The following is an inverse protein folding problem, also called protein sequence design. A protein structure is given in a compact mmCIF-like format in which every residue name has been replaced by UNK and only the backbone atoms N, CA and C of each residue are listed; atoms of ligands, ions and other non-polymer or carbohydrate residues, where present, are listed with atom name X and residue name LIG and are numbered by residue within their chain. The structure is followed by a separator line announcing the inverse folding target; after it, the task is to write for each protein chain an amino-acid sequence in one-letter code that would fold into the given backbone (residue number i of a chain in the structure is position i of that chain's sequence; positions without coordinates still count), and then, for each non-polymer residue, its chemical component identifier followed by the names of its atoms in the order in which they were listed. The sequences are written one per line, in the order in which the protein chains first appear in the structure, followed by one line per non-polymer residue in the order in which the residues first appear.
data_IF_848229933029
#
_entry.id   IF_848229933029
#
_cell.length_a   1.000
_cell.length_b   1.000
_cell.length_c   1.000
_cell.angle_alpha   90.00
_cell.angle_beta   90.00
_cell.angle_gamma   90.00
#
_symmetry.space_group_name_H-M   'P 1'
#
loop_
_entity.id
_entity.type
_entity.pdbx_description
1 polymer ?
#
# COMPACT_ATOMS: atom_id res chain seq x y z
N UNK A 1 -0.94 -4.11 0.76
CA UNK A 1 -0.38 -3.80 1.99
C UNK A 1 -0.21 -5.50 2.17
N UNK A 2 0.42 -6.11 3.22
CA UNK A 2 0.09 -7.53 3.67
C UNK A 2 1.40 -8.35 2.70
N UNK A 3 2.43 -9.09 3.75
CA UNK A 3 3.60 -9.72 3.19
C UNK A 3 3.36 -10.03 1.65
N UNK A 4 2.46 -11.51 1.06
CA UNK A 4 2.45 -12.24 0.31
C UNK A 4 2.01 -10.89 -0.84
N UNK A 5 1.06 -9.99 -0.69
CA UNK A 5 0.51 -9.02 -1.46
C UNK A 5 1.43 -8.24 -2.17
N UNK A 6 2.13 -7.59 -1.14
CA UNK A 6 3.72 -7.01 -1.54
C UNK A 6 4.08 -7.46 -2.65
N UNK A 7 5.02 -8.84 -1.93
CA UNK A 7 5.29 -9.77 -2.41
C UNK A 7 5.46 -9.77 -4.19
N UNK A 8 4.27 -10.20 -4.02
CA UNK A 8 3.18 -10.44 -5.01
C UNK A 8 3.86 -9.15 -6.51
N UNK A 9 3.06 -7.94 -5.71
CA UNK A 9 3.27 -6.47 -6.52
C UNK A 9 4.30 -6.18 -6.83
N UNK A 10 5.35 -6.49 -6.20
CA UNK A 10 7.21 -6.23 -6.63
C UNK A 10 7.33 -7.32 -7.34
N UNK A 11 6.97 -8.36 -7.57
CA UNK A 11 7.72 -8.90 -8.40
C UNK A 11 6.97 -8.98 -9.83
N UNK A 12 5.63 -8.72 -10.09
CA UNK A 12 5.09 -8.29 -11.06
C UNK A 12 5.58 -6.90 -11.65
N UNK A 13 5.78 -6.12 -10.54
CA UNK A 13 6.37 -4.65 -11.00
C UNK A 13 7.98 -5.11 -12.04
N UNK A 14 8.87 -5.69 -11.05
CA UNK A 14 9.77 -6.08 -11.64
C UNK A 14 9.77 -6.85 -12.79
N UNK A 15 8.53 -7.83 -13.09
CA UNK A 15 8.67 -8.36 -14.07
C UNK A 15 7.94 -7.74 -15.50
N UNK A 16 7.71 -6.58 -15.38
CA UNK A 16 7.30 -5.18 -16.00
C UNK A 16 5.48 -5.72 -16.50
N UNK A 17 5.01 -6.83 -15.55
CA UNK A 17 3.88 -7.48 -16.09
C UNK A 17 2.51 -6.52 -15.39
N UNK A 18 3.08 -5.25 -14.57
CA UNK A 18 2.33 -4.43 -13.79
C UNK A 18 3.06 -3.13 -13.93
N UNK A 19 2.22 -2.21 -14.26
CA UNK A 19 2.56 -0.78 -14.00
C UNK A 19 1.68 -0.31 -12.72
N UNK A 20 2.93 0.28 -12.08
CA UNK A 20 1.67 0.96 -10.66
C UNK A 20 2.61 2.18 -10.64
N UNK A 21 2.41 3.51 -11.46
CA UNK A 21 3.07 4.26 -11.48
C UNK A 21 3.83 5.36 -10.35
N UNK A 22 2.85 4.94 -9.57
CA UNK A 22 3.47 6.08 -8.14
C UNK A 22 4.46 5.38 -7.25
N UNK A 23 4.38 3.68 -7.10
CA UNK A 23 5.41 2.89 -6.45
C UNK A 23 6.65 2.97 -8.20
N UNK A 24 6.53 2.94 -8.92
CA UNK A 24 7.75 2.97 -9.98
C UNK A 24 8.52 4.26 -9.79
N UNK A 25 8.14 5.52 -9.97
CA UNK A 25 8.49 6.59 -9.85
C UNK A 25 8.78 6.92 -8.27
N UNK A 26 8.33 6.26 -6.92
CA UNK A 26 9.02 6.25 -5.99
C UNK A 26 10.52 5.39 -6.02
N UNK A 27 9.95 4.24 -6.38
CA UNK A 27 11.55 3.53 -6.35
C UNK A 27 12.75 3.93 -7.27
N UNK A 28 12.40 4.64 -8.39
CA UNK A 28 13.23 5.07 -9.39
C UNK A 28 13.60 6.53 -8.40
N UNK A 29 13.15 6.92 -7.89
CA UNK A 29 13.81 8.56 -7.33
C UNK A 29 14.61 7.92 -6.09
N UNK A 30 14.13 6.98 -5.43
CA UNK A 30 15.19 6.58 -4.49
C UNK A 30 16.54 5.79 -5.08
N UNK A 31 16.46 4.73 -5.80
CA UNK A 31 17.35 4.03 -6.31
C UNK A 31 18.14 5.09 -7.31
N UNK A 32 17.52 6.07 -7.97
CA UNK A 32 18.61 7.26 -8.80
C UNK A 32 19.19 7.89 -7.77
N UNK A 33 18.66 8.45 -6.48
CA UNK A 33 19.64 9.17 -5.58
C UNK A 33 20.81 7.91 -4.77
N UNK A 34 20.23 6.99 -5.02
CA UNK A 34 21.90 6.25 -4.72
C UNK A 34 22.30 6.31 -5.60
N UNK A 35 22.23 6.13 -7.03
CA UNK A 35 23.26 6.20 -7.85
C UNK A 35 23.82 7.48 -8.55
N UNK A 36 22.96 8.88 -8.35
CA UNK A 36 23.71 9.90 -8.52
C UNK A 36 24.86 10.15 -7.01
N UNK A 37 24.62 9.32 -5.66
CA UNK A 37 25.67 9.73 -4.86
C UNK A 37 27.12 8.90 -5.23
N UNK A 38 27.16 7.66 -6.18
CA UNK A 38 28.07 6.92 -6.63
C UNK A 38 28.47 7.64 -7.95
N UNK A 39 27.99 9.24 -8.40
CA UNK A 39 28.72 9.84 -9.18
C UNK A 39 27.94 9.34 -10.55
N UNK A 40 26.86 9.08 -10.86
CA UNK A 40 25.88 8.38 -12.00
C UNK A 40 25.25 9.78 -12.40
N UNK A 41 25.11 10.27 -12.97
CA UNK A 41 24.31 11.49 -14.06
C UNK A 41 22.91 10.77 -14.19
N UNK A 42 21.76 11.64 -13.63
CA UNK A 42 20.49 11.45 -14.39
C UNK A 42 19.76 9.78 -13.69
N UNK A 43 19.88 10.20 -11.86
CA UNK A 43 19.77 8.50 -11.26
C UNK A 43 18.76 8.12 -11.66
N UNK A 44 17.32 8.86 -11.84
CA UNK A 44 16.13 8.32 -11.97
C UNK A 44 15.91 7.75 -13.08
N UNK A 45 16.38 8.42 -14.54
CA UNK A 45 16.10 7.98 -16.06
C UNK A 45 17.00 6.37 -16.03
N UNK A 46 18.27 6.33 -14.93
CA UNK A 46 19.26 5.42 -15.11
C UNK A 46 18.18 4.00 -14.27
N UNK A 47 17.48 4.84 -13.44
CA UNK A 47 17.36 3.88 -12.23
C UNK A 47 15.53 2.62 -13.28
N UNK A 48 15.22 3.39 -13.99
CA UNK A 48 13.74 3.67 -14.83
C UNK A 48 14.70 2.60 -15.79
N UNK A 49 15.56 2.69 -16.52
CA UNK A 49 15.92 2.15 -17.71
C UNK A 49 16.30 0.81 -17.12
N UNK A 50 16.68 0.31 -15.89
CA UNK A 50 17.37 -0.88 -15.53
C UNK A 50 15.66 -1.54 -14.97
N UNK A 51 14.72 -1.04 -14.69
CA UNK A 51 13.92 -1.76 -14.06
C UNK A 51 12.90 -2.28 -15.78
N UNK A 52 12.94 -1.31 -16.77
CA UNK A 52 12.34 -1.22 -17.83
C UNK A 52 12.56 -2.34 -18.57
N UNK A 53 14.32 -2.45 -18.95
CA UNK A 53 15.29 -3.55 -19.56
C UNK A 53 15.06 -5.16 -18.46
N UNK A 54 14.79 -5.05 -17.56
CA UNK A 54 14.54 -6.66 -17.30
C UNK A 54 15.85 -6.85 -16.14
N UNK A 55 16.83 -6.08 -16.22
CA UNK A 55 17.86 -5.99 -15.20
C UNK A 55 17.64 -6.20 -13.76
N UNK A 56 16.84 -5.64 -13.37
CA UNK A 56 16.08 -5.07 -12.21
C UNK A 56 15.44 -6.39 -12.25
N UNK A 57 15.18 -7.28 -12.66
CA UNK A 57 14.31 -8.63 -12.06
C UNK A 57 15.40 -9.64 -11.75
N UNK A 58 16.78 -9.94 -13.04
CA UNK A 58 17.95 -10.84 -13.29
C UNK A 58 18.46 -10.68 -11.95
N UNK A 59 18.49 -9.19 -11.32
CA UNK A 59 19.47 -9.14 -10.36
C UNK A 59 18.59 -9.78 -9.40
N UNK A 60 17.22 -8.91 -9.24
CA UNK A 60 16.56 -10.10 -8.05
C UNK A 60 16.26 -11.87 -8.14
N UNK A 61 16.43 -12.05 -8.87
CA UNK A 61 16.73 -14.04 -9.17
C UNK A 61 17.80 -14.55 -8.97
N UNK A 62 19.13 -13.53 -8.95
CA UNK A 62 20.05 -13.92 -8.48
C UNK A 62 19.93 -13.56 -6.80
N UNK A 63 19.25 -12.88 -6.23
CA UNK A 63 19.44 -12.55 -4.53
C UNK A 63 18.57 -13.75 -4.28
N UNK A 64 16.93 -13.87 -4.99
CA UNK A 64 16.20 -14.42 -4.19
C UNK A 64 16.75 -16.58 -4.59
N UNK A 65 17.95 -16.89 -5.30
CA UNK A 65 18.56 -18.07 -5.39
C UNK A 65 19.75 -17.60 -4.27
N UNK A 66 20.79 -17.01 -3.90
CA UNK A 66 21.20 -16.71 -3.17
C UNK A 66 20.58 -16.78 -1.48
N UNK A 67 19.58 -16.59 -1.43
CA UNK A 67 18.75 -16.50 0.04
C UNK A 67 18.13 -18.25 -0.09
N UNK A 68 18.33 -19.21 -1.16
CA UNK A 68 17.89 -20.49 -0.89
C UNK A 68 16.40 -20.42 -1.21
N UNK A 69 15.17 -19.46 -2.43
CA UNK A 69 14.43 -19.23 -2.97
C UNK A 69 14.22 -20.07 -4.41
N UNK A 70 13.08 -19.98 -4.69
CA UNK A 70 13.02 -20.53 -6.15
C UNK A 70 13.47 -19.51 -7.13
N UNK A 71 14.06 -19.31 -7.89
CA UNK A 71 14.39 -18.00 -8.80
C UNK A 71 13.70 -18.13 -9.83
N UNK A 72 12.59 -19.43 -10.07
CA UNK A 72 11.88 -18.98 -11.28
C UNK A 72 10.28 -19.20 -10.46
N UNK A 73 10.41 -18.79 -9.21
CA UNK A 73 8.79 -18.46 -8.93
C UNK A 73 8.10 -17.15 -10.01
N UNK A 74 6.73 -17.55 -10.25
CA UNK A 74 6.04 -16.41 -10.44
C UNK A 74 5.28 -15.82 -9.44
N UNK A 75 4.60 -14.68 -10.00
CA UNK A 75 3.56 -13.93 -9.21
C UNK A 75 2.19 -14.85 -8.93
N UNK A 76 1.90 -16.08 -10.03
CA UNK A 76 0.61 -16.74 -9.56
C UNK A 76 0.92 -17.39 -8.39
N UNK A 77 2.69 -18.01 -8.51
CA UNK A 77 2.70 -18.81 -7.70
C UNK A 77 2.42 -18.28 -6.13
N UNK A 78 2.51 -16.92 -5.32
CA UNK A 78 2.53 -16.63 -4.59
C UNK A 78 1.19 -16.65 -3.57
N UNK A 79 1.29 -17.51 -2.84
CA UNK A 79 -0.26 -18.06 -2.09
C UNK A 79 -0.71 -16.88 -1.54
N UNK A 80 -2.24 -16.18 -1.84
CA UNK A 80 -2.93 -15.25 -0.63
C UNK A 80 -3.99 -15.77 -0.41
N UNK A 81 -4.42 -14.96 1.05
CA UNK A 81 -5.61 -15.63 1.36
C UNK A 81 -6.98 -16.17 0.91
N UNK A 82 -7.16 -16.92 1.30
CA UNK A 82 -8.71 -17.70 0.33
C UNK A 82 -10.00 -16.61 0.58
N UNK A 83 -10.27 -16.15 1.82
CA UNK A 83 -11.12 -15.48 2.20
C UNK A 83 -10.57 -13.98 1.66
N UNK A 84 -11.91 -13.63 1.36
CA UNK A 84 -11.88 -11.97 0.82
C UNK A 84 -13.10 -11.28 1.73
N UNK A 85 -12.82 -10.20 1.67
CA UNK A 85 -14.55 -9.05 2.21
C UNK A 85 -13.71 -7.96 1.39
N UNK A 86 -15.06 -7.78 0.45
CA UNK A 86 -14.74 -6.49 -0.82
C UNK A 86 -15.43 -5.30 0.23
N UNK A 87 -15.27 -3.78 -0.01
CA UNK A 87 -15.45 -3.30 0.54
C UNK A 87 -15.79 -2.44 -0.28
N UNK A 88 -16.88 -1.67 -0.53
CA UNK A 88 -17.65 -0.59 -1.37
C UNK A 88 -18.05 0.65 -1.30
N UNK A 89 -17.76 1.37 -1.87
CA UNK A 89 -18.25 2.81 -1.22
C UNK A 89 -19.69 2.73 -1.43
N UNK A 90 -20.38 3.52 -0.31
CA UNK A 90 -21.73 3.82 -0.02
C UNK A 90 -22.35 5.15 -0.72
N UNK A 91 -21.68 5.59 -1.47
CA UNK A 91 -21.87 6.83 -2.34
C UNK A 91 -20.82 7.37 -3.70
N UNK A 92 -21.45 7.93 -4.65
CA UNK A 92 -20.42 8.07 -5.47
C UNK A 92 -19.61 9.83 -4.85
N UNK A 93 -18.66 9.82 -5.39
CA UNK A 93 -17.70 10.93 -4.90
C UNK A 93 -16.66 10.64 -6.03
N UNK A 94 -15.32 11.26 -5.05
CA UNK A 94 -13.90 11.62 -5.48
C UNK A 94 -13.23 10.99 -3.61
N UNK A 95 -12.53 10.37 -3.99
CA UNK A 95 -11.81 9.55 -3.32
C UNK A 95 -11.10 10.34 -2.28
N UNK A 96 -11.64 10.98 -1.30
CA UNK A 96 -10.58 12.26 -0.30
C UNK A 96 -9.52 12.14 0.32
N UNK A 97 -9.71 11.13 1.24
CA UNK A 97 -8.63 10.62 2.03
C UNK A 97 -8.36 9.13 1.88
N UNK A 98 -7.40 8.64 3.05
CA UNK A 98 -7.38 7.27 3.30
C UNK A 98 -6.38 7.29 4.58
N UNK A 99 -7.53 6.38 5.99
CA UNK A 99 -6.89 6.64 7.14
C UNK A 99 -5.79 5.32 7.48
N UNK A 100 -4.82 5.37 7.03
CA UNK A 100 -3.34 4.61 7.57
C UNK A 100 -3.91 3.71 8.39
N UNK A 101 -3.76 4.18 9.99
CA UNK A 101 -3.82 3.74 11.08
C UNK A 101 -5.04 2.58 11.34
N UNK A 102 -6.18 2.63 10.62
CA UNK A 102 -6.92 2.16 10.44
C UNK A 102 -7.06 0.89 9.44
N UNK A 103 -6.13 1.10 8.09
CA UNK A 103 -5.82 0.35 7.38
C UNK A 103 -5.29 -0.77 7.91
N UNK A 104 -3.83 -0.17 8.34
CA UNK A 104 -3.12 -1.39 9.17
C UNK A 104 -3.97 -2.35 10.21
N UNK A 105 -4.45 -1.54 11.27
CA UNK A 105 -5.11 -2.67 11.83
C UNK A 105 -6.28 -3.24 11.36
N UNK A 106 -7.02 -3.07 10.10
CA UNK A 106 -7.31 -3.72 9.70
C UNK A 106 -6.54 -4.99 8.51
N UNK A 107 -5.97 -4.80 8.27
CA UNK A 107 -4.63 -5.65 7.72
C UNK A 107 -4.21 -6.65 8.56
N UNK A 108 -3.92 -6.11 10.36
CA UNK A 108 -3.36 -6.85 11.38
C UNK A 108 -5.05 -7.57 11.24
N UNK A 109 -5.66 -7.48 12.25
CA UNK A 109 -6.91 -8.15 11.88
C UNK A 109 -7.36 -9.10 10.76
N UNK A 110 -6.76 -8.97 10.14
CA UNK A 110 -7.52 -9.77 8.49
C UNK A 110 -5.96 -10.85 9.39
N UNK A 111 -5.09 -10.68 9.71
CA UNK A 111 -4.24 -11.55 9.86
C UNK A 111 -2.66 -11.27 9.47
N UNK A 112 -2.83 -10.46 8.93
CA UNK A 112 -0.87 -9.87 8.65
C UNK A 112 -0.64 -9.30 9.94
N UNK A 113 1.45 -9.43 9.99
CA UNK A 113 2.01 -9.99 8.80
C UNK A 113 2.14 -11.38 9.31
N UNK A 114 1.42 -12.37 10.56
CA UNK A 114 1.59 -13.75 10.71
C UNK A 114 0.97 -14.46 9.88
N UNK A 115 -0.08 -14.25 9.22
CA UNK A 115 -0.74 -15.14 8.17
C UNK A 115 -0.11 -14.33 6.67
N UNK A 116 0.80 -14.81 5.91
CA UNK A 116 1.22 -13.95 5.12
C UNK A 116 0.36 -14.07 3.81
N UNK A 117 -0.77 -14.96 3.58
CA UNK A 117 -1.95 -14.49 2.61
C UNK A 117 -2.82 -13.53 2.80
N UNK A 118 -2.73 -12.66 4.08
CA UNK A 118 -3.46 -11.90 4.70
C UNK A 118 -3.38 -10.26 4.27
N UNK A 119 -3.74 -9.24 4.43
CA UNK A 119 -3.69 -8.20 3.57
C UNK A 119 -4.78 -7.14 3.03
N UNK A 120 -5.01 -6.69 2.10
CA UNK A 120 -5.64 -5.59 1.62
C UNK A 120 -4.73 -5.38 0.57
N UNK A 121 -5.78 -5.21 -0.65
CA UNK A 121 -5.43 -4.90 -2.17
C UNK A 121 -6.56 -3.37 -2.21
N UNK A 122 -5.86 -2.25 -2.79
CA UNK A 122 -6.45 -1.23 -3.08
C UNK A 122 -7.20 -1.16 -4.38
N UNK A 123 -8.41 -0.71 -5.05
CA UNK A 123 -8.60 -0.87 -6.03
C UNK A 123 -9.25 0.64 -6.47
N UNK A 124 -8.95 1.44 -5.66
CA UNK A 124 -8.83 3.50 -5.49
C UNK A 124 -7.97 3.57 -4.83
N UNK A 125 -7.39 4.89 -5.18
CA UNK A 125 -6.06 5.42 -4.80
C UNK A 125 -6.94 7.11 -4.33
N UNK A 126 -6.10 7.94 -3.79
CA UNK A 126 -6.70 9.33 -3.46
C UNK A 126 -6.93 10.04 -4.70
N UNK A 127 -8.04 10.69 -4.56
CA UNK A 127 -8.49 11.44 -5.80
C UNK A 127 -9.33 10.66 -6.43
N UNK A 128 -9.28 9.29 -7.11
CA UNK A 128 -9.79 8.34 -7.72
C UNK A 128 -11.53 8.80 -7.53
N UNK A 129 -12.37 9.28 -8.72
CA UNK A 129 -13.52 8.77 -8.97
C UNK A 129 -14.34 7.85 -8.61
N UNK A 130 -15.19 7.68 -7.41
CA UNK A 130 -16.05 6.12 -7.26
C UNK A 130 -17.29 6.66 -7.67
N UNK A 131 -17.80 5.20 -8.07
CA UNK A 131 -19.42 5.26 -8.07
C UNK A 131 -19.75 4.54 -6.68
N UNK A 132 -21.61 5.24 -6.02
CA UNK A 132 -21.67 3.82 -5.43
C UNK A 132 -22.11 2.58 -5.96
N UNK A 133 -21.34 1.82 -4.44
CA UNK A 133 -21.55 0.29 -4.83
C UNK A 133 -20.10 -0.43 -5.56
N UNK A 134 -19.03 0.40 -6.04
CA UNK A 134 -18.23 0.58 -6.54
C UNK A 134 -17.11 -0.13 -5.56
N UNK A 135 -16.13 -1.22 -6.28
CA UNK A 135 -14.97 -1.20 -5.14
C UNK A 135 -13.97 -0.33 -4.86
N UNK A 136 -13.43 0.01 -3.06
CA UNK A 136 -12.68 0.50 -2.55
C UNK A 136 -11.32 0.12 -2.59
N UNK A 137 -11.53 -1.07 -1.78
CA UNK A 137 -10.46 -2.21 -2.05
C UNK A 137 -11.01 -3.53 -1.14
N UNK A 138 -10.42 -4.53 -1.08
CA UNK A 138 -10.74 -6.21 -0.48
C UNK A 138 -9.74 -6.24 0.01
N UNK A 139 -10.37 -7.03 1.46
CA UNK A 139 -9.29 -7.76 2.65
C UNK A 139 -9.55 -9.07 2.22
N UNK A 140 -8.43 -9.44 2.50
CA UNK A 140 -7.93 -10.82 2.25
C UNK A 140 -7.91 -11.64 3.49
N UNK A 141 -7.87 -13.04 4.18
CA UNK A 141 -7.53 -13.64 5.02
C UNK A 141 -7.31 -14.91 4.49
N UNK A 142 -6.43 -15.66 5.33
CA UNK A 142 -6.31 -16.94 5.55
C UNK A 142 -7.71 -17.85 6.20
N UNK A 143 -8.08 -17.17 7.36
CA UNK A 143 -9.22 -17.62 8.01
C UNK A 143 -10.24 -17.38 8.04
N UNK A 144 -11.42 -17.62 8.29
CA UNK A 144 -12.85 -16.99 7.72
C UNK A 144 -13.05 -16.13 8.78
N UNK A 145 -13.14 -16.57 10.13
CA UNK A 145 -13.58 -15.64 11.31
C UNK A 145 -12.77 -15.06 11.82
N UNK A 146 -11.54 -14.43 10.89
CA UNK A 146 -10.63 -13.36 11.34
C UNK A 146 -11.33 -11.91 10.46
N UNK A 147 -12.47 -12.45 9.69
CA UNK A 147 -12.86 -11.31 8.61
C UNK A 147 -14.63 -10.70 9.61
N UNK A 148 -14.75 -11.74 10.51
CA UNK A 148 -15.35 -11.12 11.08
C UNK A 148 -15.15 -10.30 12.14
N UNK A 149 -13.87 -10.45 12.67
CA UNK A 149 -13.46 -9.35 13.64
C UNK A 149 -13.19 -7.84 12.98
N UNK A 150 -12.50 -7.78 11.19
CA UNK A 150 -12.46 -7.40 10.87
C UNK A 150 -13.73 -5.95 10.27
N UNK A 151 -14.95 -7.07 9.99
CA UNK A 151 -16.56 -6.56 9.80
C UNK A 151 -16.85 -5.68 11.41
N UNK A 152 -16.24 -5.75 12.47
CA UNK A 152 -16.71 -5.04 13.67
C UNK A 152 -15.73 -3.95 13.39
N UNK A 153 -14.45 -3.86 13.21
CA UNK A 153 -13.79 -2.42 13.25
C UNK A 153 -14.47 -1.55 11.69
N UNK A 154 -14.88 -1.96 11.41
CA UNK A 154 -15.30 -1.42 9.38
C UNK A 154 -16.36 -0.76 10.33
N UNK A 155 -17.39 -1.24 11.16
CA UNK A 155 -18.69 -1.01 11.48
C UNK A 155 -18.73 0.07 12.85
N UNK A 156 -17.30 0.74 13.28
CA UNK A 156 -17.19 1.62 13.88
C UNK A 156 -16.16 2.70 13.40
N UNK A 157 -15.38 2.20 12.39
CA UNK A 157 -14.56 3.28 11.88
C UNK A 157 -14.54 3.28 10.56
N UNK A 158 -14.45 4.79 9.42
CA UNK A 158 -13.94 4.87 8.31
C UNK A 158 -13.26 5.11 7.94
N UNK A 159 -12.61 3.73 7.24
CA UNK A 159 -11.06 3.76 6.46
C UNK A 159 -10.77 4.53 5.34
N UNK A 160 -12.10 5.22 4.91
CA UNK A 160 -11.72 6.10 3.14
C UNK A 160 -12.96 6.66 3.55
N UNK A 161 -12.89 8.36 2.96
CA UNK A 161 -13.58 9.32 3.32
C UNK A 161 -14.16 9.18 1.37
N UNK A 162 -14.83 9.30 0.98
CA UNK A 162 -15.61 9.52 -0.24
C UNK A 162 -16.27 10.79 -0.38
N UNK A 163 -16.48 11.51 -0.86
CA UNK A 163 -16.65 12.75 -1.15
C UNK A 163 -16.93 13.89 -1.95
N UNK A 164 -17.47 15.51 -2.11
CA UNK A 164 -17.24 15.89 -3.30
C UNK A 164 -15.95 16.91 -2.90
N UNK A 165 -15.08 17.23 -3.33
CA UNK A 165 -13.93 18.55 -3.73
C UNK A 165 -14.44 19.41 -2.71
N UNK A 166 -15.44 19.96 -2.54
CA UNK A 166 -16.19 20.94 -1.95
C UNK A 166 -15.93 20.12 -0.38
N UNK A 167 -15.70 19.28 -0.11
CA UNK A 167 -16.11 18.87 1.74
C UNK A 167 -14.60 18.75 2.25
N UNK A 168 -13.76 18.83 1.23
CA UNK A 168 -11.90 19.01 1.61
C UNK A 168 -11.58 20.67 2.11
N UNK A 169 -12.61 21.68 1.76
CA UNK A 169 -12.35 23.18 2.27
C UNK A 169 -11.95 22.96 3.85
N UNK A 170 -10.52 23.28 3.60
CA UNK A 170 -9.95 23.79 5.58
C UNK A 170 -10.81 25.25 5.61
N UNK A 171 -11.57 25.03 6.41
CA UNK A 171 -12.11 25.95 7.38
C UNK A 171 -10.70 26.59 7.97
N UNK A 172 -10.57 27.66 7.77
CA UNK A 172 -9.29 28.72 7.89
C UNK A 172 -9.50 28.47 9.49
N UNK A 173 -8.02 27.51 9.78
CA UNK A 173 -7.65 27.40 11.21
C UNK A 173 -7.45 28.70 12.19
N UNK A 174 -8.26 29.59 12.09
CA UNK A 174 -7.83 31.10 13.54
C UNK A 174 -7.17 31.01 14.25
N UNK A 175 -6.48 29.97 14.99
CA UNK A 175 -5.18 29.76 16.07
C UNK A 175 -4.81 28.32 16.31
N UNK A 176 -3.69 28.43 16.12
CA UNK A 176 -2.94 27.36 16.64
C UNK A 176 -2.96 26.82 17.73
N UNK A 177 -3.40 25.81 17.62
CA UNK A 177 -3.10 25.57 19.44
C UNK A 177 -2.09 25.29 19.91
N UNK A 178 -1.89 26.35 21.34
CA UNK A 178 -1.26 26.25 22.08
C UNK A 178 -0.61 25.02 22.83
N UNK A 179 0.68 24.64 22.54
CA UNK A 179 1.30 23.70 23.20
C UNK A 179 1.79 23.93 25.14
N UNK A 180 0.40 23.85 25.96
CA UNK A 180 1.07 24.08 27.65
C UNK A 180 1.92 23.02 27.54
N UNK A 181 3.14 23.77 27.70
CA UNK A 181 4.15 22.63 28.28
C UNK A 181 4.26 22.43 29.95
N UNK A 182 3.25 21.49 30.17
CA UNK A 182 3.32 20.73 31.53
C UNK A 182 5.05 20.68 31.99
N UNK A 183 5.43 21.73 32.75
CA UNK A 183 6.99 22.01 33.52
C UNK A 183 6.80 20.87 34.67
N UNK A 184 7.63 19.41 34.42
CA UNK A 184 7.44 18.71 36.03
C UNK A 184 9.46 19.17 36.31
N UNK A 185 9.03 19.68 37.24
CA UNK A 185 10.18 19.91 38.18
C UNK A 185 10.38 18.64 39.33
N UNK A 186 11.59 17.94 38.51
CA UNK A 186 11.79 16.61 39.76
C UNK A 186 12.73 17.32 40.70
N UNK A 187 12.25 16.60 41.82
CA UNK A 187 13.18 16.51 43.19
C UNK A 187 13.26 15.43 43.41
#
# INVERSE_FOLDING_TARGET
MGPALEAKEALEVLMNQKIVPDLIDKVCNIAGSMFELLGKKNGYALAKKILESGKAEQKMREIIKAQGGNPSIKPEDIRIGKYRLPVKSEKSGQVLWMENRILVDIGRAAGAPKDKGAGIIFNKKIWDIVEKGELLFTIYAEKAYKLEHVKSILSIQQSIGVGKKSDMLIHTIKESPTVERTFVIDR
#
